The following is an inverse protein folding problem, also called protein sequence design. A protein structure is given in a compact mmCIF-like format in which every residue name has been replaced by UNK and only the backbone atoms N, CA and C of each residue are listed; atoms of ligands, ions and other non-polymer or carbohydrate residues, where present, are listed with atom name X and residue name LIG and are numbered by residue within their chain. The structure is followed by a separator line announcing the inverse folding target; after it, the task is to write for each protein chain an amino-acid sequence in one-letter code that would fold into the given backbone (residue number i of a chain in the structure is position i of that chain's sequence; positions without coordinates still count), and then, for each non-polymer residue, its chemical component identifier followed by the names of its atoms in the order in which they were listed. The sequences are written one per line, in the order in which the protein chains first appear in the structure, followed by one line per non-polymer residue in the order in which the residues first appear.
data_IF_653037529087
#
_entry.id   IF_653037529087
#
_cell.length_a   1.000
_cell.length_b   1.000
_cell.length_c   1.000
_cell.angle_alpha   90.00
_cell.angle_beta   90.00
_cell.angle_gamma   90.00
#
_symmetry.space_group_name_H-M   'P 1'
#
loop_
_entity.id
_entity.type
_entity.pdbx_description
1 polymer ?
#
# COMPACT_ATOMS: atom_id res chain seq x y z
N UNK A 1 67.85 -20.21 43.75
CA UNK A 1 66.50 -19.69 44.25
C UNK A 1 66.36 -17.95 43.48
N UNK A 2 65.25 -18.44 42.57
CA UNK A 2 64.65 -17.63 41.36
C UNK A 2 63.11 -17.50 41.91
N UNK A 3 62.73 -15.68 42.48
CA UNK A 3 61.73 -14.91 42.84
C UNK A 3 60.63 -15.50 41.26
N UNK A 4 59.31 -15.52 42.05
CA UNK A 4 58.03 -16.15 41.08
C UNK A 4 57.46 -14.89 41.29
N UNK A 5 57.44 -14.37 39.70
CA UNK A 5 56.41 -12.99 39.53
C UNK A 5 55.29 -13.65 39.32
N UNK A 6 54.40 -13.38 40.36
CA UNK A 6 52.56 -13.00 40.60
C UNK A 6 52.07 -11.90 39.34
N UNK A 7 51.56 -12.47 38.49
CA UNK A 7 50.73 -11.28 37.53
C UNK A 7 49.84 -11.47 38.12
N UNK A 8 49.51 -10.28 38.95
CA UNK A 8 47.61 -10.08 38.85
C UNK A 8 47.25 -9.49 37.70
N UNK A 9 46.04 -10.73 36.96
CA UNK A 9 45.16 -10.12 35.79
C UNK A 9 44.19 -9.45 36.21
N UNK A 10 44.28 -8.01 35.97
CA UNK A 10 43.10 -7.29 36.95
C UNK A 10 41.98 -7.43 35.42
N UNK A 11 40.76 -8.14 35.82
CA UNK A 11 39.49 -8.37 34.54
C UNK A 11 38.78 -7.07 34.75
N UNK A 12 38.82 -6.08 33.83
CA UNK A 12 38.07 -5.29 33.35
C UNK A 12 36.55 -5.70 33.04
N UNK A 13 35.58 -5.58 33.80
CA UNK A 13 34.04 -5.93 33.78
C UNK A 13 33.39 -4.93 32.80
N UNK A 14 33.75 -5.01 31.60
CA UNK A 14 32.68 -4.11 30.43
C UNK A 14 30.82 -4.21 30.67
N UNK A 15 30.47 -2.94 31.38
CA UNK A 15 29.02 -3.63 31.61
C UNK A 15 28.42 -3.50 30.40
N UNK A 16 28.37 -3.73 29.35
CA UNK A 16 27.56 -4.18 28.20
C UNK A 16 25.85 -3.86 28.03
N UNK A 17 25.61 -2.53 28.25
CA UNK A 17 24.31 -1.92 27.97
C UNK A 17 23.44 -2.00 27.19
N UNK A 18 22.52 -2.58 26.91
CA UNK A 18 21.59 -3.58 26.05
C UNK A 18 21.06 -1.97 25.26
N UNK A 19 21.17 -1.94 24.09
CA UNK A 19 20.64 -0.55 23.64
C UNK A 19 19.24 -0.60 23.16
N UNK A 20 18.41 -1.35 24.11
CA UNK A 20 16.98 -1.24 23.58
C UNK A 20 16.77 -0.18 22.34
N UNK A 21 16.76 -0.78 20.88
CA UNK A 21 16.26 0.09 20.46
C UNK A 21 14.90 -0.29 20.01
N UNK A 22 13.77 1.01 20.46
CA UNK A 22 12.68 0.63 20.60
C UNK A 22 11.90 0.26 18.97
N UNK A 23 11.64 -0.75 18.41
CA UNK A 23 10.97 -1.07 17.32
C UNK A 23 9.62 -0.10 17.32
N UNK A 24 9.19 0.95 16.81
CA UNK A 24 7.93 0.79 17.14
C UNK A 24 7.26 0.37 16.26
N UNK A 25 6.93 -0.80 16.37
CA UNK A 25 5.84 -1.62 15.65
C UNK A 25 4.24 -0.94 15.09
N UNK A 26 5.03 -0.30 13.70
CA UNK A 26 3.68 0.23 13.25
C UNK A 26 3.01 -0.86 12.71
N UNK A 27 1.53 -1.10 13.20
CA UNK A 27 0.58 -1.98 13.71
C UNK A 27 0.37 -1.10 11.80
N UNK A 28 -0.56 -1.63 10.72
CA UNK A 28 -1.33 -1.31 9.77
C UNK A 28 -2.62 -0.90 10.02
N UNK A 29 -2.85 0.04 9.88
CA UNK A 29 -4.52 0.69 9.90
C UNK A 29 -5.58 -0.81 9.61
N UNK A 30 -6.70 -0.67 10.41
CA UNK A 30 -8.12 -1.39 9.77
C UNK A 30 -8.28 -0.96 8.74
N UNK A 31 -9.07 -1.95 8.09
CA UNK A 31 -10.15 -1.40 6.83
C UNK A 31 -11.04 -0.58 7.19
N UNK A 32 -11.60 -0.19 8.33
CA UNK A 32 -12.20 0.85 9.12
C UNK A 32 -11.42 1.83 9.30
N UNK A 33 -10.16 1.88 9.66
CA UNK A 33 -9.43 3.24 9.44
C UNK A 33 -8.70 3.75 8.44
N UNK A 34 -8.81 2.69 7.27
CA UNK A 34 -8.43 3.31 6.12
C UNK A 34 -9.85 3.86 5.38
N UNK A 35 -10.45 3.59 5.55
CA UNK A 35 -12.25 4.07 5.06
C UNK A 35 -12.08 5.50 5.79
N UNK A 36 -12.22 5.85 7.41
CA UNK A 36 -12.22 6.94 7.99
C UNK A 36 -10.96 8.04 7.53
N UNK A 37 -9.97 7.31 7.61
CA UNK A 37 -9.00 8.30 6.96
C UNK A 37 -9.33 8.58 5.44
N UNK A 38 -9.49 8.26 4.62
CA UNK A 38 -10.15 8.03 3.22
C UNK A 38 -11.55 9.34 3.29
N UNK A 39 -12.27 9.08 4.23
CA UNK A 39 -13.30 10.02 3.93
C UNK A 39 -12.64 11.78 4.58
N UNK A 40 -11.99 11.36 5.90
CA UNK A 40 -11.63 12.60 6.67
C UNK A 40 -10.68 13.34 5.27
N UNK A 41 -10.23 12.55 4.58
CA UNK A 41 -9.27 13.05 3.71
C UNK A 41 -10.49 14.29 2.37
N UNK A 42 -11.16 13.56 2.00
CA UNK A 42 -12.27 14.04 1.00
C UNK A 42 -13.14 14.96 1.42
N UNK A 43 -12.87 15.10 2.98
CA UNK A 43 -13.95 15.85 3.64
C UNK A 43 -13.50 17.20 3.23
N UNK A 44 -12.15 17.31 3.93
CA UNK A 44 -10.83 18.42 3.76
C UNK A 44 -10.98 19.00 2.58
N UNK A 45 -10.63 18.22 1.54
CA UNK A 45 -10.80 18.44 0.38
C UNK A 45 -11.94 19.17 -0.51
N UNK A 46 -13.36 18.44 -0.16
CA UNK A 46 -14.65 18.89 -1.36
C UNK A 46 -15.33 19.41 -0.34
N UNK A 47 -14.91 19.46 0.44
CA UNK A 47 -16.20 20.58 1.99
C UNK A 47 -17.38 19.75 2.34
N UNK A 48 -16.98 17.80 2.64
CA UNK A 48 -18.25 17.53 2.57
C UNK A 48 -19.06 17.91 3.67
N UNK A 49 -20.75 17.84 3.55
CA UNK A 49 -21.26 17.64 4.19
C UNK A 49 -21.69 16.60 5.54
N UNK A 50 -22.69 16.51 6.73
CA UNK A 50 -21.90 15.83 7.15
C UNK A 50 -23.03 13.77 6.29
N UNK A 51 -24.59 14.53 5.74
CA UNK A 51 -24.88 13.00 4.95
C UNK A 51 -23.75 12.55 3.73
N UNK A 52 -23.37 13.72 3.31
CA UNK A 52 -22.19 12.99 2.47
C UNK A 52 -21.39 12.41 2.76
N UNK A 53 -20.70 12.38 4.00
CA UNK A 53 -19.50 11.87 5.31
C UNK A 53 -20.09 10.16 5.45
N UNK A 54 -21.42 10.39 5.82
CA UNK A 54 -21.93 9.36 6.67
C UNK A 54 -22.27 8.30 4.85
N UNK A 55 -22.80 8.73 3.76
CA UNK A 55 -22.53 7.87 2.43
C UNK A 55 -21.47 7.34 2.15
N UNK A 56 -20.73 8.60 1.97
CA UNK A 56 -18.85 8.04 1.40
C UNK A 56 -18.33 7.13 1.97
N UNK A 57 -19.11 6.97 3.97
CA UNK A 57 -18.33 5.70 4.54
C UNK A 57 -19.15 4.51 4.30
N UNK A 58 -20.21 4.76 4.24
CA UNK A 58 -20.97 3.37 3.57
C UNK A 58 -20.05 2.61 2.16
N UNK A 59 -20.17 4.06 0.94
CA UNK A 59 -19.53 3.64 -0.20
C UNK A 59 -18.34 2.74 -0.19
N UNK A 60 -17.41 3.38 0.69
CA UNK A 60 -16.22 2.79 0.93
C UNK A 60 -15.91 1.67 1.82
N UNK A 61 -16.72 1.47 2.60
CA UNK A 61 -16.98 0.30 3.57
C UNK A 61 -17.10 -1.11 2.34
N UNK A 62 -18.63 -0.70 1.60
CA UNK A 62 -18.51 -1.49 0.67
C UNK A 62 -17.56 -2.13 -0.19
N UNK A 63 -17.06 -1.37 -1.18
CA UNK A 63 -15.17 -1.86 -1.28
C UNK A 63 -14.65 -2.15 -0.97
N UNK A 64 -14.02 -1.30 0.32
CA UNK A 64 -13.16 -2.36 1.54
C UNK A 64 -13.42 -3.53 1.61
N UNK A 65 -14.82 -4.13 1.65
CA UNK A 65 -15.10 -5.42 1.93
C UNK A 65 -15.10 -6.30 0.60
N UNK A 66 -15.26 -5.74 -0.26
CA UNK A 66 -15.30 -6.35 -1.66
C UNK A 66 -13.54 -7.10 -2.12
N UNK A 67 -13.05 -5.69 -2.04
CA UNK A 67 -11.59 -5.62 -2.03
C UNK A 67 -10.55 -6.23 -1.10
N UNK A 68 -11.30 -7.09 0.00
CA UNK A 68 -10.03 -7.65 0.88
C UNK A 68 -10.12 -8.87 0.18
N UNK A 69 -10.94 -9.90 -0.14
CA UNK A 69 -10.84 -11.18 -0.81
C UNK A 69 -10.19 -10.91 -1.86
N UNK A 70 -10.15 -10.06 -3.09
CA UNK A 70 -9.70 -9.99 -3.67
C UNK A 70 -8.18 -9.80 -3.57
N UNK A 71 -7.41 -8.64 -2.92
CA UNK A 71 -6.33 -8.71 -2.80
C UNK A 71 -5.61 -9.89 -1.93
N UNK A 72 -6.64 -10.95 -1.25
CA UNK A 72 -5.45 -11.70 -0.57
C UNK A 72 -5.66 -13.13 -1.52
N UNK A 73 -6.33 -13.31 -2.32
CA UNK A 73 -6.42 -14.05 -3.73
C UNK A 73 -5.32 -13.74 -4.88
N UNK A 74 -5.33 -12.03 -4.73
CA UNK A 74 -3.80 -11.41 -5.59
C UNK A 74 -2.71 -11.89 -4.97
N UNK A 75 -2.42 -11.79 -3.86
CA UNK A 75 -1.13 -12.41 -2.65
C UNK A 75 -1.16 -13.69 -2.87
N UNK A 76 -2.16 -15.01 -3.14
CA UNK A 76 -1.61 -16.30 -3.26
C UNK A 76 -1.16 -16.30 -4.66
N UNK A 77 -2.24 -16.24 -5.80
CA UNK A 77 -1.63 -15.87 -7.40
C UNK A 77 -0.04 -15.64 -7.60
N UNK A 78 0.04 -14.35 -6.91
CA UNK A 78 1.54 -14.17 -7.16
C UNK A 78 2.35 -14.55 -6.46
N UNK A 79 1.83 -15.40 -5.13
CA UNK A 79 2.78 -16.20 -4.49
C UNK A 79 3.18 -17.71 -5.27
N UNK A 80 2.03 -18.15 -5.91
CA UNK A 80 2.23 -19.24 -6.38
C UNK A 80 2.79 -19.07 -8.09
N UNK A 81 2.81 -17.63 -8.38
CA UNK A 81 3.29 -17.56 -10.13
C UNK A 81 4.42 -17.33 -9.90
N UNK A 82 5.40 -16.92 -8.54
CA UNK A 82 6.42 -16.73 -8.54
C UNK A 82 7.42 -18.45 -8.05
N UNK A 83 6.60 -19.32 -7.41
CA UNK A 83 7.05 -20.64 -7.18
C UNK A 83 6.88 -21.37 -8.33
N UNK A 84 6.15 -20.96 -9.47
CA UNK A 84 6.21 -21.95 -11.12
C UNK A 84 7.20 -21.73 -11.71
N UNK A 85 7.28 -19.99 -11.55
CA UNK A 85 8.52 -19.66 -12.20
C UNK A 85 10.08 -20.34 -11.83
N UNK A 86 9.99 -20.16 -10.36
CA UNK A 86 11.31 -21.09 -10.17
C UNK A 86 11.36 -22.65 -10.34
N UNK A 87 10.34 -23.08 -10.75
CA UNK A 87 10.25 -24.84 -10.76
C UNK A 87 10.01 -24.81 -12.68
N UNK A 88 10.18 -24.10 -13.00
CA UNK A 88 9.82 -23.65 -14.98
C UNK A 88 8.43 -24.11 -15.12
N UNK A 89 7.42 -24.20 -14.69
CA UNK A 89 6.27 -24.65 -14.60
C UNK A 89 5.48 -23.86 -15.37
N UNK A 90 5.58 -23.89 -16.73
CA UNK A 90 5.51 -23.08 -18.02
C UNK A 90 3.95 -22.87 -17.95
N UNK A 91 3.10 -23.85 -17.70
CA UNK A 91 1.35 -24.35 -17.70
C UNK A 91 0.82 -22.99 -16.59
N UNK A 92 1.67 -24.01 -15.62
CA UNK A 92 1.42 -22.98 -14.16
C UNK A 92 1.51 -21.73 -14.22
N UNK A 93 2.34 -21.23 -14.99
CA UNK A 93 2.77 -19.66 -14.78
C UNK A 93 1.85 -18.67 -15.63
N UNK A 94 1.38 -19.48 -17.09
CA UNK A 94 -0.07 -19.25 -17.86
C UNK A 94 -1.39 -18.75 -17.23
N UNK A 95 -1.46 -20.02 -16.33
CA UNK A 95 -2.85 -20.46 -15.51
C UNK A 95 -2.87 -19.56 -14.57
N UNK A 96 -1.56 -18.82 -13.86
CA UNK A 96 -1.66 -17.84 -12.66
C UNK A 96 -1.44 -16.59 -12.77
N UNK A 97 -0.75 -16.26 -14.48
CA UNK A 97 -1.56 -14.67 -14.81
C UNK A 97 -2.57 -14.36 -15.56
N UNK A 98 -3.34 -15.27 -16.19
CA UNK A 98 -4.53 -15.37 -16.05
C UNK A 98 -5.81 -15.00 -14.99
N UNK A 99 -5.06 -16.05 -13.94
CA UNK A 99 -5.83 -15.65 -12.70
C UNK A 99 -6.04 -14.04 -12.28
N UNK A 100 -4.62 -13.67 -11.88
CA UNK A 100 -4.10 -12.45 -11.46
C UNK A 100 -4.76 -11.21 -12.46
N UNK A 101 -4.51 -11.78 -14.21
CA UNK A 101 -5.58 -10.76 -14.75
C UNK A 101 -7.10 -10.53 -14.23
N UNK A 102 -7.67 -11.96 -13.96
CA UNK A 102 -9.08 -11.57 -13.16
C UNK A 102 -10.09 -11.20 -12.63
N UNK A 103 -8.54 -11.32 -11.58
CA UNK A 103 -8.66 -10.48 -10.24
C UNK A 103 -8.47 -8.73 -10.57
N UNK A 104 -7.37 -8.55 -11.22
CA UNK A 104 -7.20 -7.29 -11.24
C UNK A 104 -8.25 -6.66 -11.92
N UNK A 105 -9.00 -7.18 -12.66
CA UNK A 105 -10.39 -6.98 -13.56
C UNK A 105 -11.36 -6.51 -12.87
N UNK A 106 -11.25 -7.45 -11.29
CA UNK A 106 -12.58 -7.18 -10.46
C UNK A 106 -11.98 -6.11 -9.46
N UNK A 107 -10.73 -6.14 -9.10
CA UNK A 107 -10.47 -4.91 -8.57
C UNK A 107 -10.47 -3.70 -9.14
N UNK A 108 -10.51 -3.05 -10.20
CA UNK A 108 -10.70 -1.81 -11.03
C UNK A 108 -12.11 -1.85 -11.30
N UNK A 109 -12.57 -3.17 -11.21
CA UNK A 109 -14.40 -2.86 -11.08
C UNK A 109 -15.10 -2.42 -10.23
N UNK A 110 -14.73 -2.94 -8.56
CA UNK A 110 -15.17 -2.55 -7.49
C UNK A 110 -14.43 -1.07 -7.04
N UNK A 111 -13.25 -0.68 -7.65
CA UNK A 111 -12.80 0.34 -7.28
C UNK A 111 -13.75 1.76 -8.35
N UNK A 112 -13.83 1.46 -9.54
CA UNK A 112 -14.42 2.39 -10.66
C UNK A 112 -16.36 2.13 -10.19
N UNK A 113 -16.67 1.18 -9.63
CA UNK A 113 -17.98 1.44 -9.09
C UNK A 113 -18.17 2.23 -7.83
N UNK A 114 -16.78 1.97 -6.63
CA UNK A 114 -17.19 2.88 -5.69
C UNK A 114 -16.78 4.33 -5.84
N UNK A 115 -16.11 4.44 -6.65
CA UNK A 115 -16.14 5.92 -7.49
C UNK A 115 -16.85 6.47 -7.93
N UNK A 116 -17.50 5.68 -8.91
CA UNK A 116 -18.91 6.34 -9.86
C UNK A 116 -19.89 6.93 -8.66
N UNK A 117 -20.19 5.97 -7.84
CA UNK A 117 -21.14 6.27 -6.80
C UNK A 117 -20.60 7.52 -5.80
N UNK A 118 -19.83 7.50 -5.56
CA UNK A 118 -18.69 8.80 -4.63
C UNK A 118 -19.46 9.73 -5.45
N UNK A 119 -19.10 9.68 -6.80
CA UNK A 119 -19.17 10.87 -7.43
C UNK A 119 -20.83 11.71 -7.43
N UNK A 120 -21.63 10.85 -7.78
CA UNK A 120 -22.87 11.00 -7.69
C UNK A 120 -23.69 11.65 -6.66
N UNK A 121 -22.68 11.38 -5.33
CA UNK A 121 -23.56 12.72 -4.13
C UNK A 121 -23.05 13.42 -4.02
N UNK A 122 -21.64 14.03 -4.82
CA UNK A 122 -21.07 15.43 -5.25
C UNK A 122 -21.45 16.17 -5.41
N UNK A 123 -21.88 17.81 -5.06
CA UNK A 123 -22.13 18.49 -5.71
C UNK A 123 -21.95 19.06 -7.49
N UNK A 124 -22.27 20.10 -8.27
CA UNK A 124 -21.32 20.17 -9.62
C UNK A 124 -19.81 20.85 -8.94
N UNK A 125 -20.20 21.46 -8.07
CA UNK A 125 -18.61 22.28 -7.17
C UNK A 125 -17.69 21.55 -6.93
N UNK A 126 -18.03 20.21 -6.32
CA UNK A 126 -17.13 19.65 -5.47
C UNK A 126 -16.71 18.47 -6.66
N UNK A 127 -17.56 18.48 -7.27
CA UNK A 127 -17.07 17.33 -8.77
C UNK A 127 -16.00 18.29 -9.79
N UNK A 128 -16.31 19.30 -9.45
CA UNK A 128 -15.22 20.05 -10.40
C UNK A 128 -13.84 19.95 -9.77
N UNK A 129 -13.53 20.30 -8.60
CA UNK A 129 -12.53 19.70 -7.70
C UNK A 129 -12.01 18.87 -7.56
N UNK A 130 -13.08 17.54 -7.68
CA UNK A 130 -12.52 16.08 -7.41
C UNK A 130 -11.70 15.63 -8.98
N UNK A 131 -12.54 16.23 -9.76
CA UNK A 131 -11.88 16.02 -11.39
C UNK A 131 -10.08 16.49 -11.36
N UNK A 132 -10.19 17.92 -11.21
CA UNK A 132 -9.37 19.13 -10.83
C UNK A 132 -8.15 17.83 -10.20
N UNK A 133 -8.29 17.59 -9.11
CA UNK A 133 -7.08 16.69 -8.60
C UNK A 133 -6.45 15.29 -8.55
N UNK A 134 -7.63 14.66 -9.60
CA UNK A 134 -6.83 13.27 -10.46
C UNK A 134 -7.37 12.46 -9.59
N UNK A 135 -8.65 12.58 -8.29
CA UNK A 135 -8.64 11.62 -7.83
C UNK A 135 -9.36 10.20 -7.81
N UNK A 136 -9.47 9.99 -9.01
CA UNK A 136 -10.00 8.76 -9.60
C UNK A 136 -8.38 7.75 -10.11
N UNK A 137 -7.33 8.60 -9.20
CA UNK A 137 -6.43 7.48 -9.22
C UNK A 137 -5.70 7.59 -7.81
N UNK A 138 -6.62 7.16 -6.98
CA UNK A 138 -5.91 6.83 -5.51
C UNK A 138 -5.75 5.73 -5.21
N UNK A 139 -4.35 5.47 -5.18
CA UNK A 139 -3.68 3.94 -5.49
C UNK A 139 -2.59 3.41 -6.90
N UNK A 140 -1.12 4.38 -6.84
CA UNK A 140 -0.32 3.17 -7.08
C UNK A 140 0.22 3.69 -8.39
N UNK A 141 0.71 5.12 -8.25
CA UNK A 141 1.33 5.28 -9.85
C UNK A 141 2.71 6.73 -9.64
N UNK A 142 3.00 6.12 -8.26
CA UNK A 142 4.34 7.12 -8.46
C UNK A 142 5.55 6.06 -9.02
N UNK A 143 5.45 6.46 -10.38
CA UNK A 143 6.81 5.52 -10.97
C UNK A 143 6.24 6.00 -12.67
N UNK A 144 7.22 7.15 -12.74
CA UNK A 144 8.22 7.48 -14.21
C UNK A 144 7.24 7.92 -15.36
N UNK A 145 6.80 9.45 -14.77
CA UNK A 145 7.00 10.66 -16.02
C UNK A 145 8.30 11.90 -15.53
N UNK A 146 9.42 10.85 -15.76
CA UNK A 146 10.67 12.10 -15.58
C UNK A 146 11.99 11.79 -16.16
N UNK A 147 12.48 11.01 -16.96
CA UNK A 147 13.29 10.72 -17.58
C UNK A 147 13.82 10.72 -19.30
N UNK A 148 13.08 11.18 -20.07
CA UNK A 148 13.72 11.50 -21.74
C UNK A 148 13.24 13.11 -21.74
N UNK A 149 14.28 13.52 -21.44
CA UNK A 149 14.55 14.73 -22.57
C UNK A 149 15.90 14.92 -21.77
N UNK A 150 16.77 14.81 -22.23
CA UNK A 150 18.08 15.14 -22.14
C UNK A 150 19.34 13.91 -23.02
N UNK A 151 19.69 14.56 -24.34
CA UNK A 151 20.85 13.83 -24.55
C UNK A 151 20.84 14.14 -26.53
N UNK A 152 20.18 15.33 -26.78
CA UNK A 152 20.91 15.18 -28.30
C UNK A 152 21.66 17.09 -28.25
N UNK A 153 22.83 16.68 -28.36
CA UNK A 153 24.14 17.65 -28.59
C UNK A 153 25.11 16.46 -29.12
N UNK A 154 25.23 16.35 -30.15
CA UNK A 154 26.59 17.21 -31.28
C UNK A 154 27.24 16.04 -31.04
N UNK A 155 28.00 15.75 -32.89
CA UNK A 155 28.66 15.62 -33.13
C UNK A 155 28.78 14.50 -34.35
#
# INVERSE_FOLDING_TARGET
MKPRRLFTTSLLLIAAAPFAFGQTTHTPPTPAQMVANQVARLTKLLTLTTAQQAEATTIFTTEQSALAPISANLKTARTALKAAVQANERGTISAQASTIGALTTQEVQAQSTANAAFYAILTPAQQTIYNQRGAWGGGGGRGGAGAMARGRRGF
#
